data_IF_063632625103
#
_entry.id   IF_063632625103
#
_cell.length_a   1.000
_cell.length_b   1.000
_cell.length_c   1.000
_cell.angle_alpha   90.00
_cell.angle_beta   90.00
_cell.angle_gamma   90.00
#
_symmetry.space_group_name_H-M   'P 1'
#
loop_
_entity.id
_entity.type
_entity.pdbx_description
1 polymer ?
#
# COMPACT_ATOMS: atom_id res chain seq x y z
N UNK A 1 8.22 14.23 1.64
CA UNK A 1 7.72 13.14 2.63
C UNK A 1 8.30 12.25 1.97
N UNK A 2 8.36 11.19 3.05
CA UNK A 2 9.67 9.79 3.04
C UNK A 2 8.94 8.91 2.74
N UNK A 3 8.57 7.30 1.71
CA UNK A 3 7.95 6.05 1.63
C UNK A 3 9.09 5.30 2.62
N UNK A 4 8.49 4.68 3.65
CA UNK A 4 8.88 3.67 4.58
C UNK A 4 8.46 2.26 4.35
N UNK A 5 9.38 1.56 4.38
CA UNK A 5 8.25 -0.21 3.76
C UNK A 5 8.41 -0.68 4.98
N UNK A 6 7.65 -1.21 5.09
CA UNK A 6 7.42 -2.37 6.30
C UNK A 6 8.27 -3.57 6.09
N UNK A 7 8.89 -4.06 7.26
CA UNK A 7 9.33 -5.58 6.74
C UNK A 7 8.26 -6.57 6.23
N UNK A 8 6.93 -6.72 7.13
CA UNK A 8 6.22 -7.18 6.48
C UNK A 8 5.82 -6.97 5.07
N UNK A 9 5.68 -5.22 4.33
CA UNK A 9 5.61 -5.47 2.82
C UNK A 9 6.66 -5.91 2.31
N UNK A 10 8.08 -6.12 2.59
CA UNK A 10 8.80 -6.32 1.74
C UNK A 10 9.05 -7.42 1.70
N UNK A 11 8.87 -8.39 2.66
CA UNK A 11 8.57 -9.91 2.61
C UNK A 11 7.45 -10.02 1.42
N UNK A 12 6.28 -9.94 1.46
CA UNK A 12 5.43 -10.01 0.79
C UNK A 12 5.77 -9.27 -0.69
N UNK A 13 6.82 -8.15 -0.93
CA UNK A 13 7.18 -7.78 -2.31
C UNK A 13 7.74 -8.85 -3.10
N UNK A 14 8.40 -9.39 -2.43
CA UNK A 14 9.87 -10.63 -2.86
C UNK A 14 9.15 -11.60 -3.35
N UNK A 15 7.87 -12.20 -2.80
CA UNK A 15 7.42 -12.91 -3.36
C UNK A 15 6.81 -13.10 -4.82
N UNK A 16 6.56 -11.61 -5.14
CA UNK A 16 6.07 -11.32 -6.43
C UNK A 16 7.06 -11.26 -7.56
N UNK A 17 6.84 -12.60 -8.20
CA UNK A 17 7.79 -12.96 -9.18
C UNK A 17 7.71 -12.11 -10.41
N UNK A 18 6.67 -11.86 -10.89
CA UNK A 18 6.20 -11.38 -11.94
C UNK A 18 6.88 -9.93 -12.09
N UNK A 19 7.34 -9.45 -13.07
CA UNK A 19 8.26 -8.12 -13.33
C UNK A 19 7.51 -6.81 -13.70
N UNK A 20 6.33 -7.54 -14.64
CA UNK A 20 5.51 -6.11 -14.76
C UNK A 20 4.68 -5.79 -13.81
N UNK A 21 4.69 -6.68 -12.96
CA UNK A 21 3.77 -6.25 -11.74
C UNK A 21 4.35 -5.40 -10.81
N UNK A 22 5.54 -5.92 -10.71
CA UNK A 22 7.05 -4.90 -9.90
C UNK A 22 6.74 -3.58 -9.83
N UNK A 23 6.89 -3.33 -11.22
CA UNK A 23 7.24 -2.29 -11.96
C UNK A 23 5.78 -1.24 -11.50
N UNK A 24 4.62 -1.93 -11.92
CA UNK A 24 2.87 -1.05 -11.35
C UNK A 24 3.31 -0.89 -10.16
N UNK A 25 3.43 -1.93 -9.16
CA UNK A 25 3.58 -1.23 -7.74
C UNK A 25 4.40 -0.49 -7.92
N UNK A 26 5.74 -0.39 -7.40
CA UNK A 26 6.54 0.75 -8.01
C UNK A 26 6.31 2.22 -8.09
N UNK A 27 5.85 1.91 -9.62
CA UNK A 27 5.07 3.21 -10.17
C UNK A 27 3.57 3.77 -9.34
N UNK A 28 2.98 2.62 -8.80
CA UNK A 28 1.74 3.64 -7.90
C UNK A 28 2.36 4.42 -6.45
N UNK A 29 3.63 3.53 -6.28
CA UNK A 29 4.01 3.97 -4.68
C UNK A 29 4.61 5.14 -5.00
N UNK A 30 5.51 5.82 -6.38
CA UNK A 30 6.04 7.08 -6.47
C UNK A 30 4.92 8.29 -6.41
N UNK A 31 3.54 7.76 -7.31
CA UNK A 31 2.49 8.71 -7.68
C UNK A 31 2.11 9.24 -6.28
N UNK A 32 2.18 8.15 -5.33
CA UNK A 32 1.84 8.53 -3.48
C UNK A 32 2.39 9.41 -3.03
N UNK A 33 3.69 9.40 -3.40
CA UNK A 33 4.77 10.47 -2.77
C UNK A 33 4.31 11.78 -3.34
N UNK A 34 3.34 11.89 -4.57
CA UNK A 34 3.09 13.16 -4.87
C UNK A 34 1.60 13.41 -4.28
N UNK A 35 0.61 12.50 -3.74
CA UNK A 35 -0.30 12.57 -3.40
C UNK A 35 -1.00 11.76 -2.56
N UNK A 36 -0.25 11.78 -1.55
CA UNK A 36 -0.28 10.75 -0.21
C UNK A 36 -1.25 10.48 0.30
N UNK A 37 -2.20 11.51 0.06
CA UNK A 37 -4.15 11.60 0.33
C UNK A 37 -4.92 11.03 -0.13
N UNK A 38 -4.37 10.53 -1.66
CA UNK A 38 -5.19 9.80 -2.73
C UNK A 38 -6.01 8.35 -2.72
N UNK A 39 -5.07 7.69 -1.38
CA UNK A 39 -6.00 6.24 -0.69
C UNK A 39 -6.61 6.68 -0.30
N UNK A 40 -7.38 5.49 -0.43
CA UNK A 40 -9.16 5.65 0.06
C UNK A 40 -9.13 5.49 1.80
N UNK A 41 -9.88 6.44 2.63
CA UNK A 41 -9.51 6.10 3.81
C UNK A 41 -10.04 5.24 4.69
N UNK A 42 -9.66 4.19 5.48
CA UNK A 42 -10.28 3.08 6.27
C UNK A 42 -10.73 3.04 7.13
N UNK A 43 -11.62 2.45 7.51
CA UNK A 43 -12.81 2.52 9.46
C UNK A 43 -12.47 1.37 10.25
N UNK A 44 -13.02 1.48 11.32
CA UNK A 44 -13.25 0.50 12.31
C UNK A 44 -11.25 0.22 13.07
N UNK A 45 -10.90 -0.71 12.69
CA UNK A 45 -9.87 -0.91 13.18
C UNK A 45 -8.37 -0.67 12.41
N UNK A 46 -9.15 -0.44 11.41
CA UNK A 46 -8.48 0.55 10.45
C UNK A 46 -8.36 1.60 9.92
N UNK A 47 -8.64 2.71 10.99
CA UNK A 47 -9.07 3.95 10.68
C UNK A 47 -6.99 4.26 11.05
N UNK A 48 -7.35 5.89 10.17
CA UNK A 48 -6.06 6.33 10.27
C UNK A 48 -5.31 5.35 9.73
N UNK A 49 -5.65 4.46 8.71
CA UNK A 49 -4.69 3.70 7.23
C UNK A 49 -5.59 4.25 6.50
N UNK A 50 -4.53 3.97 4.83
CA UNK A 50 -5.62 4.63 3.42
C UNK A 50 -5.03 2.68 3.04
N UNK A 51 -5.81 3.12 1.72
CA UNK A 51 -5.35 1.91 0.95
C UNK A 51 -5.65 2.33 -0.45
N UNK A 52 -4.37 1.83 -1.30
CA UNK A 52 -4.61 1.79 -2.89
C UNK A 52 -4.72 0.62 -3.39
N UNK A 53 -5.69 0.90 -4.18
CA UNK A 53 -5.63 -0.45 -5.63
C UNK A 53 -4.92 -0.71 -6.72
N UNK A 54 -4.17 -1.44 -6.75
CA UNK A 54 -3.26 -1.90 -7.75
C UNK A 54 -3.55 -3.16 -8.30
N UNK A 55 -4.96 -3.63 -8.71
CA UNK A 55 -5.46 -4.89 -9.73
C UNK A 55 -3.72 -5.83 -9.82
N UNK A 56 -4.14 -6.71 -9.43
CA UNK A 56 -4.90 -7.53 -8.68
C UNK A 56 -4.97 -7.17 -6.87
N UNK A 57 -3.75 -6.48 -6.45
CA UNK A 57 -3.49 -6.38 -5.20
C UNK A 57 -4.20 -4.80 -4.30
N UNK A 58 -4.20 -4.91 -3.19
CA UNK A 58 -4.57 -3.64 -2.42
C UNK A 58 -3.79 -3.42 -1.97
N UNK A 59 -2.70 -2.48 -1.20
CA UNK A 59 -1.89 -2.03 -0.55
C UNK A 59 -2.19 -0.94 0.71
N UNK A 60 -1.96 -1.49 1.91
CA UNK A 60 -2.47 -0.63 3.06
C UNK A 60 -1.41 0.44 3.84
N UNK A 61 -1.69 1.78 3.44
CA UNK A 61 -0.36 2.41 4.20
C UNK A 61 -1.09 3.52 5.28
N UNK A 62 -0.05 4.18 5.69
CA UNK A 62 -0.88 5.35 6.57
C UNK A 62 0.11 6.78 6.27
N UNK A 63 -0.36 7.78 6.86
CA UNK A 63 0.67 8.70 6.80
C UNK A 63 1.04 8.98 8.83
N UNK A 64 1.92 8.98 8.82
CA UNK A 64 2.34 9.30 9.96
C UNK A 64 3.74 10.58 10.20
N UNK A 65 3.58 11.37 11.07
CA UNK A 65 5.19 12.56 11.05
C UNK A 65 5.35 12.46 9.47
N UNK A 66 4.72 12.72 8.43
CA UNK A 66 5.45 13.47 7.46
C UNK A 66 6.00 12.39 6.76
N UNK A 67 5.71 11.44 7.18
CA UNK A 67 6.43 9.70 5.80
C UNK A 67 5.19 9.02 5.92
N UNK A 68 5.43 8.17 4.84
CA UNK A 68 4.17 7.48 4.07
C UNK A 68 4.21 6.35 4.77
N UNK A 69 3.87 5.57 5.06
CA UNK A 69 4.82 4.23 5.80
C UNK A 69 3.70 2.79 4.79
N UNK A 70 4.40 2.12 4.69
CA UNK A 70 3.46 0.64 3.53
C UNK A 70 3.49 0.12 4.39
N UNK A 71 2.35 -0.46 5.32
CA UNK A 71 2.27 -1.71 5.66
C UNK A 71 2.54 -2.72 5.45
N UNK A 72 1.71 -3.02 4.64
CA UNK A 72 1.23 -4.56 4.03
C UNK A 72 0.41 -4.45 3.16
N UNK A 73 0.25 -5.64 2.19
CA UNK A 73 -0.98 -5.85 0.60
C UNK A 73 -2.14 -6.55 1.88
N UNK A 74 -3.04 -5.81 1.20
CA UNK A 74 -4.37 -6.15 2.19
C UNK A 74 -5.25 -7.88 1.24
N UNK A 75 -5.35 -8.93 2.17
CA UNK A 75 -5.47 -10.05 1.51
C UNK A 75 -6.83 -10.10 1.90
N UNK A 76 -7.67 -9.39 2.15
CA UNK A 76 -9.09 -9.27 2.70
C UNK A 76 -9.95 -9.36 2.10
N UNK A 77 -9.65 -9.74 0.22
CA UNK A 77 -10.92 -9.64 -0.69
C UNK A 77 -11.65 -10.31 -0.56
N UNK A 78 -12.04 -11.36 0.39
CA UNK A 78 -13.12 -12.20 0.28
C UNK A 78 -13.72 -11.24 1.61
N UNK A 79 -13.41 -11.11 2.26
CA UNK A 79 -14.20 -9.54 3.48
C UNK A 79 -15.14 -8.51 2.37
N UNK A 80 -15.09 -8.50 1.26
CA UNK A 80 -15.25 -7.55 0.57
C UNK A 80 -16.59 -8.08 -0.42
N UNK A 81 -16.98 -8.95 -0.05
CA UNK A 81 -18.09 -9.78 -0.94
C UNK A 81 -19.76 -9.03 -0.47
#
# INVERSE_FOLDING_TARGET
>A
MQIIFSDEFRKEFKKIKDKTTRIRIINHLKKLEQLPESGKPLQYNLKGHRSIRIPPFRIIYRIEQNNIIINCFDHRKDVYK
#
